data_IF_345507836904
#
_entry.id   IF_345507836904
#
_cell.length_a   1.000
_cell.length_b   1.000
_cell.length_c   1.000
_cell.angle_alpha   90.00
_cell.angle_beta   90.00
_cell.angle_gamma   90.00
#
_symmetry.space_group_name_H-M   'P 1'
#
loop_
_entity.id
_entity.type
_entity.pdbx_description
1 polymer ?
#
# COMPACT_ATOMS: atom_id res chain seq x y z
N UNK A 1 -1.08 12.35 -9.62
CA UNK A 1 -1.22 11.72 -8.44
C UNK A 1 -1.11 10.00 -8.34
N UNK A 2 -0.64 9.19 -8.02
CA UNK A 2 -0.45 7.86 -8.71
C UNK A 2 -1.86 7.29 -8.36
N UNK A 3 -1.34 6.33 -9.32
CA UNK A 3 -3.12 5.44 -9.35
C UNK A 3 -2.85 4.17 -8.72
N UNK A 4 -4.04 4.06 -7.63
CA UNK A 4 -3.99 2.92 -6.91
C UNK A 4 -4.91 1.58 -7.19
N UNK A 5 -4.79 0.39 -7.08
CA UNK A 5 -5.43 -0.24 -7.94
C UNK A 5 -5.79 -1.58 -6.66
N UNK A 6 -6.73 -1.43 -6.03
CA UNK A 6 -7.22 -2.13 -4.49
C UNK A 6 -7.97 -3.40 -4.57
N UNK A 7 -6.97 -3.90 -4.53
CA UNK A 7 -7.53 -5.61 -4.15
C UNK A 7 -8.12 -6.13 -3.24
N UNK A 8 -9.39 -5.77 -2.61
CA UNK A 8 -9.65 -6.35 -1.01
C UNK A 8 -10.58 -8.01 -1.49
N UNK A 9 -10.28 -8.71 -0.36
CA UNK A 9 -10.12 -9.64 0.04
C UNK A 9 -12.06 -9.98 0.21
N UNK A 10 -13.13 -10.88 0.21
CA UNK A 10 -14.10 -10.88 0.23
C UNK A 10 -14.76 -10.73 1.80
N UNK A 11 -13.33 -11.79 2.46
CA UNK A 11 -13.95 -11.56 3.90
C UNK A 11 -13.40 -10.14 4.60
N UNK A 12 -12.96 -9.49 4.12
CA UNK A 12 -12.41 -7.68 4.35
C UNK A 12 -14.02 -6.83 3.69
N UNK A 13 -14.31 -7.10 2.62
CA UNK A 13 -15.28 -6.90 2.12
C UNK A 13 -16.55 -7.16 2.92
N UNK A 14 -17.00 -8.20 3.52
CA UNK A 14 -18.35 -8.47 4.21
C UNK A 14 -17.92 -7.72 5.71
N UNK A 15 -16.56 -7.76 6.32
CA UNK A 15 -16.38 -6.85 7.89
C UNK A 15 -16.91 -5.40 7.21
N UNK A 16 -16.71 -5.11 6.22
CA UNK A 16 -17.03 -3.35 5.65
C UNK A 16 -18.83 -3.16 5.76
N UNK A 17 -19.27 -4.36 5.17
CA UNK A 17 -20.31 -4.20 5.59
C UNK A 17 -21.27 -4.77 6.56
N UNK A 18 -20.86 -5.77 6.81
CA UNK A 18 -21.68 -6.37 8.07
C UNK A 18 -21.11 -6.58 9.65
N UNK A 19 -20.14 -6.22 9.51
CA UNK A 19 -19.13 -6.13 10.39
C UNK A 19 -18.61 -4.90 11.32
N UNK A 20 -17.70 -4.74 12.04
CA UNK A 20 -17.34 -3.80 12.86
C UNK A 20 -16.42 -2.56 12.05
N UNK A 21 -17.38 -1.48 11.40
CA UNK A 21 -16.89 -0.26 10.41
C UNK A 21 -15.39 0.05 10.50
N UNK A 22 -14.92 0.00 12.00
CA UNK A 22 -13.73 0.86 12.14
C UNK A 22 -12.78 -0.03 12.17
N UNK A 23 -13.11 -1.31 12.60
CA UNK A 23 -11.52 -1.92 12.20
C UNK A 23 -11.29 -2.34 10.79
N UNK A 24 -12.57 -2.60 10.14
CA UNK A 24 -12.70 -2.96 8.23
C UNK A 24 -11.82 -1.39 7.92
N UNK A 25 -12.34 -0.51 8.10
CA UNK A 25 -11.51 1.00 7.55
C UNK A 25 -10.04 0.90 8.03
N UNK A 26 -9.61 0.79 9.18
CA UNK A 26 -8.39 0.98 9.65
C UNK A 26 -7.21 -0.05 8.76
N UNK A 27 -7.88 -1.57 8.59
CA UNK A 27 -7.58 -2.26 7.47
C UNK A 27 -7.24 -1.81 6.09
N UNK A 28 -8.16 -1.68 5.64
CA UNK A 28 -8.18 -0.94 4.19
C UNK A 28 -7.27 0.54 3.92
N UNK A 29 -7.59 1.48 5.20
CA UNK A 29 -6.29 2.21 5.24
C UNK A 29 -5.44 2.09 5.17
N UNK A 30 -4.68 1.29 5.98
CA UNK A 30 -3.52 0.57 5.68
C UNK A 30 -2.86 -0.14 4.28
N UNK A 31 -3.45 -1.05 4.04
CA UNK A 31 -3.39 -1.53 2.52
C UNK A 31 -3.60 -0.20 1.29
N UNK A 32 -4.19 0.89 1.41
CA UNK A 32 -4.28 1.85 0.84
C UNK A 32 -2.77 2.26 0.39
N UNK A 33 -2.58 2.67 1.90
CA UNK A 33 -1.17 3.83 2.16
C UNK A 33 -0.19 2.64 2.12
N UNK A 34 -0.07 1.72 2.44
CA UNK A 34 1.04 0.42 1.59
C UNK A 34 0.95 0.66 0.41
N UNK A 35 0.05 0.46 -0.60
CA UNK A 35 0.36 0.77 -1.78
C UNK A 35 0.59 2.10 -2.74
N UNK A 36 0.37 2.96 -2.02
CA UNK A 36 0.59 4.53 -2.69
C UNK A 36 2.40 4.59 -2.15
N UNK A 37 2.90 3.75 -0.67
CA UNK A 37 3.77 3.63 -0.52
C UNK A 37 5.05 3.11 -1.50
N UNK A 38 4.24 2.30 -2.35
CA UNK A 38 5.23 0.87 -3.12
C UNK A 38 5.29 1.81 -4.61
N UNK A 39 3.65 2.83 -4.91
CA UNK A 39 4.03 3.00 -6.22
C UNK A 39 5.21 4.30 -6.35
N UNK A 40 5.18 5.30 -4.82
CA UNK A 40 6.00 6.20 -5.03
C UNK A 40 7.70 5.80 -4.65
N UNK A 41 7.65 4.58 -4.32
CA UNK A 41 9.18 3.93 -4.10
C UNK A 41 9.65 3.46 -5.15
N UNK A 42 8.18 3.00 -6.29
CA UNK A 42 9.10 2.25 -7.69
C UNK A 42 9.11 3.51 -8.74
N UNK A 43 8.55 5.30 -8.82
CA UNK A 43 8.88 6.03 -9.79
C UNK A 43 10.15 6.79 -8.84
N UNK A 44 10.69 7.12 -7.72
CA UNK A 44 11.83 7.30 -7.17
C UNK A 44 12.68 6.41 -7.55
N UNK A 45 12.74 5.07 -7.77
CA UNK A 45 13.68 4.31 -8.08
C UNK A 45 14.18 4.15 -9.54
N UNK A 46 12.76 4.49 -10.02
CA UNK A 46 12.95 4.63 -12.21
C UNK A 46 12.89 3.10 -12.13
N UNK A 47 12.41 2.26 -11.47
CA UNK A 47 12.33 0.48 -11.73
C UNK A 47 11.12 -0.04 -11.19
N UNK A 48 10.42 -0.85 -11.51
CA UNK A 48 10.21 -1.84 -10.77
C UNK A 48 10.70 -2.93 -9.92
N UNK A 49 10.11 -3.78 -9.01
CA UNK A 49 10.50 -5.01 -8.37
C UNK A 49 11.26 -5.93 -9.47
N UNK A 50 12.56 -6.27 -9.32
CA UNK A 50 13.14 -6.97 -9.81
C UNK A 50 13.36 -6.62 -11.73
N UNK A 51 13.02 -5.66 -11.86
CA UNK A 51 13.36 -4.88 -13.41
C UNK A 51 14.59 -4.58 -13.49
N UNK A 52 15.05 -4.63 -14.56
CA UNK A 52 16.48 -4.25 -15.05
C UNK A 52 15.78 -2.80 -16.03
N UNK A 53 16.75 -1.84 -15.16
CA UNK A 53 16.58 -0.13 -16.03
C UNK A 53 18.34 0.30 -16.13
N UNK A 54 18.02 1.28 -16.94
CA UNK A 54 19.16 1.84 -17.19
C UNK A 54 18.90 3.33 -16.30
N UNK A 55 17.97 3.19 -16.07
CA UNK A 55 17.84 4.57 -15.52
C UNK A 55 17.50 4.33 -13.61
N UNK A 56 17.75 3.36 -13.42
CA UNK A 56 17.69 2.72 -11.94
C UNK A 56 18.40 3.73 -11.31
N UNK A 57 17.94 4.38 -10.04
CA UNK A 57 19.09 5.43 -9.31
C UNK A 57 19.23 4.94 -7.77
N UNK A 58 18.72 3.87 -7.59
CA UNK A 58 18.47 3.07 -6.30
C UNK A 58 18.18 1.60 -6.70
N UNK A 59 18.31 0.85 -4.76
CA UNK A 59 18.27 0.00 -4.18
C UNK A 59 17.33 -0.48 -3.32
N UNK A 60 15.95 -1.21 -3.21
CA UNK A 60 15.12 -1.27 -2.58
C UNK A 60 16.08 -2.15 -1.35
N UNK A 61 15.87 -1.40 0.02
CA UNK A 61 16.20 -1.72 1.29
C UNK A 61 15.14 -2.70 2.21
N UNK A 62 14.04 -3.46 1.52
CA UNK A 62 13.38 -3.83 2.17
C UNK A 62 12.32 -3.03 3.04
N UNK A 63 11.40 -3.95 3.77
CA UNK A 63 10.23 -2.67 4.47
C UNK A 63 10.76 -2.21 6.29
N UNK A 64 10.00 -1.58 6.61
CA UNK A 64 10.17 -1.24 7.93
C UNK A 64 8.76 -0.66 8.39
N UNK A 65 8.20 -1.45 10.04
CA UNK A 65 6.69 -1.13 10.41
C UNK A 65 6.75 0.15 10.96
N UNK A 66 5.89 0.60 10.68
CA UNK A 66 5.72 1.93 11.26
C UNK A 66 4.54 2.02 11.78
N UNK A 67 4.36 2.45 12.89
CA UNK A 67 3.63 2.91 13.75
C UNK A 67 2.25 4.38 13.32
N UNK A 68 1.09 4.46 12.41
CA UNK A 68 0.63 5.51 12.45
C UNK A 68 -0.51 5.55 13.32
N UNK A 69 -0.41 6.89 13.68
CA UNK A 69 -1.76 7.34 14.29
C UNK A 69 -2.88 8.36 13.43
N UNK A 70 -4.03 7.80 13.05
CA UNK A 70 -5.01 8.20 11.98
C UNK A 70 -5.83 8.33 12.48
N UNK A 71 -7.01 9.36 11.79
CA UNK A 71 -8.24 10.21 12.52
C UNK A 71 -9.62 8.94 12.60
N UNK A 72 -9.26 7.89 12.04
CA UNK A 72 -10.41 6.97 11.62
C UNK A 72 -10.69 6.57 12.96
#
# INVERSE_FOLDING_TARGET
MPKVELNLEDDELKELLLGDRDKAMQSIMAKILDEILKSEATEQIKAKAYERSDERTNSRNGYRVRQLTTRV
#
